data_IF_747090796575
#
_entry.id   IF_747090796575
#
_cell.length_a   1.000
_cell.length_b   1.000
_cell.length_c   1.000
_cell.angle_alpha   90.00
_cell.angle_beta   90.00
_cell.angle_gamma   90.00
#
_symmetry.space_group_name_H-M   'P 1'
#
loop_
_entity.id
_entity.type
_entity.pdbx_description
1 polymer ?
#
# COMPACT_ATOMS: atom_id res chain seq x y z
N UNK A 1 -9.61 38.54 -50.91
CA UNK A 1 -10.75 39.10 -50.31
C UNK A 1 -11.50 38.82 -48.84
N UNK A 2 -11.38 39.20 -48.05
CA UNK A 2 -12.08 40.20 -47.68
C UNK A 2 -13.43 39.51 -47.90
N UNK A 3 -14.20 38.98 -46.68
CA UNK A 3 -15.58 39.46 -46.42
C UNK A 3 -15.92 38.76 -44.73
N UNK A 4 -15.52 40.49 -43.65
CA UNK A 4 -15.66 40.32 -42.13
C UNK A 4 -17.59 39.85 -42.42
N UNK A 5 -17.98 39.63 -41.32
CA UNK A 5 -18.86 40.50 -40.18
C UNK A 5 -19.83 39.09 -39.29
N UNK A 6 -20.25 39.32 -38.30
CA UNK A 6 -20.79 39.75 -37.14
C UNK A 6 -21.66 39.57 -36.36
N UNK A 7 -21.15 39.76 -34.76
CA UNK A 7 -22.48 39.52 -34.19
C UNK A 7 -23.16 40.09 -34.14
N UNK A 8 -24.70 39.93 -32.97
CA UNK A 8 -25.03 40.54 -32.36
C UNK A 8 -25.01 39.75 -30.78
N UNK A 9 -25.33 40.58 -29.81
CA UNK A 9 -25.41 40.54 -28.54
C UNK A 9 -26.61 40.90 -27.77
N UNK A 10 -26.84 40.60 -26.28
CA UNK A 10 -27.88 40.67 -25.37
C UNK A 10 -28.85 39.92 -25.24
N UNK A 11 -29.22 39.47 -24.03
CA UNK A 11 -29.18 40.32 -23.16
C UNK A 11 -29.43 38.93 -21.97
N UNK A 12 -29.44 38.87 -20.53
CA UNK A 12 -30.19 38.75 -19.54
C UNK A 12 -29.92 37.60 -18.24
N UNK A 13 -29.60 37.89 -17.10
CA UNK A 13 -29.81 37.52 -16.08
C UNK A 13 -30.37 35.96 -15.85
N UNK A 14 -29.96 35.47 -14.18
CA UNK A 14 -29.44 35.81 -13.18
C UNK A 14 -28.86 35.58 -12.60
N UNK A 15 -28.19 35.86 -11.77
CA UNK A 15 -27.32 35.20 -10.63
C UNK A 15 -28.03 34.40 -8.78
N UNK A 16 -26.93 33.16 -8.90
CA UNK A 16 -27.76 32.96 -7.47
C UNK A 16 -26.44 32.15 -7.24
N UNK A 17 -25.64 32.11 -6.46
CA UNK A 17 -24.79 31.12 -5.77
C UNK A 17 -25.16 30.38 -4.81
N UNK A 18 -25.33 29.21 -5.32
CA UNK A 18 -25.76 28.11 -4.18
C UNK A 18 -24.20 27.13 -3.75
N UNK A 19 -23.73 27.68 -2.59
CA UNK A 19 -23.04 27.17 -1.86
C UNK A 19 -23.05 25.84 -1.43
N UNK A 20 -22.64 24.76 -2.09
CA UNK A 20 -22.58 23.36 -1.00
C UNK A 20 -21.17 24.07 -0.38
N UNK A 21 -22.17 23.76 1.30
CA UNK A 21 -20.92 23.52 2.99
C UNK A 21 -20.00 22.72 2.57
N UNK A 22 -18.50 22.90 2.93
CA UNK A 22 -17.84 22.36 3.57
C UNK A 22 -18.03 20.65 4.67
N UNK A 23 -18.09 19.87 3.79
CA UNK A 23 -18.04 18.31 4.77
C UNK A 23 -16.84 17.90 4.09
N UNK A 24 -15.75 18.40 4.76
CA UNK A 24 -14.70 17.62 5.01
C UNK A 24 -15.26 16.50 6.29
N UNK A 25 -15.29 15.19 6.15
CA UNK A 25 -15.68 13.86 6.36
C UNK A 25 -14.34 13.34 6.11
N UNK A 26 -13.70 13.53 7.21
CA UNK A 26 -12.39 12.54 7.06
C UNK A 26 -12.98 10.84 7.12
N UNK A 27 -13.69 10.29 6.02
CA UNK A 27 -14.21 8.95 5.95
C UNK A 27 -12.93 8.23 6.27
N UNK A 28 -12.99 7.22 7.54
CA UNK A 28 -12.11 6.62 8.46
C UNK A 28 -11.63 5.88 7.87
N UNK A 29 -10.42 5.97 6.91
CA UNK A 29 -9.65 5.03 6.75
C UNK A 29 -9.93 3.84 7.46
N UNK A 30 -10.28 2.61 7.60
CA UNK A 30 -10.33 1.41 7.96
C UNK A 30 -9.01 0.32 8.15
N UNK A 31 -7.99 1.04 9.32
CA UNK A 31 -6.69 0.77 8.03
C UNK A 31 -6.68 -0.68 8.42
N UNK A 32 -5.52 -1.41 7.68
CA UNK A 32 -5.17 -2.31 7.28
C UNK A 32 -5.12 -3.08 8.49
N UNK A 33 -5.05 -2.96 9.42
CA UNK A 33 -5.61 -4.00 11.02
C UNK A 33 -6.72 -4.33 11.14
N UNK A 34 -7.97 -3.79 10.32
CA UNK A 34 -9.28 -4.69 10.54
C UNK A 34 -9.38 -5.89 10.10
N UNK A 35 -8.31 -6.51 9.23
CA UNK A 35 -8.15 -7.68 9.17
C UNK A 35 -7.32 -8.99 9.83
N UNK A 36 -6.37 -8.26 10.55
CA UNK A 36 -5.57 -8.84 11.68
C UNK A 36 -6.45 -8.64 12.86
N UNK A 37 -7.65 -7.89 12.63
CA UNK A 37 -8.83 -7.64 13.75
C UNK A 37 -9.17 -9.34 14.00
N UNK A 38 -9.53 -9.96 13.13
CA UNK A 38 -10.47 -11.55 13.30
C UNK A 38 -9.32 -11.94 14.46
N UNK A 39 -8.12 -11.82 14.63
CA UNK A 39 -7.35 -12.73 15.09
C UNK A 39 -6.33 -11.70 16.46
N UNK A 40 -7.49 -10.92 17.59
CA UNK A 40 -6.72 -10.67 18.13
C UNK A 40 -7.26 -11.57 19.55
N UNK A 41 -6.62 -12.32 19.34
CA UNK A 41 -5.95 -12.98 21.22
C UNK A 41 -4.98 -14.56 21.56
N UNK A 42 -3.54 -13.91 20.60
CA UNK A 42 -2.00 -14.66 21.21
C UNK A 42 -1.15 -13.36 20.73
N UNK A 43 -0.85 -12.71 22.00
CA UNK A 43 0.38 -12.16 21.83
C UNK A 43 1.75 -12.82 21.70
N UNK A 44 1.44 -14.27 22.16
CA UNK A 44 2.85 -15.34 22.12
C UNK A 44 2.39 -15.66 20.73
N UNK A 45 1.91 -15.56 19.66
CA UNK A 45 1.49 -15.83 18.47
C UNK A 45 2.56 -14.42 17.71
N UNK A 46 2.06 -13.53 18.15
CA UNK A 46 3.12 -12.40 17.35
C UNK A 46 4.53 -12.30 17.20
N UNK A 47 5.08 -12.51 19.59
CA UNK A 47 6.15 -12.51 19.12
C UNK A 47 6.34 -13.32 19.00
N UNK A 48 6.63 -14.77 18.54
CA UNK A 48 7.07 -16.00 18.35
C UNK A 48 7.31 -15.53 16.59
N UNK A 49 6.18 -14.86 15.43
CA UNK A 49 6.44 -14.82 14.74
C UNK A 49 7.80 -13.75 14.26
N UNK A 50 7.95 -12.48 15.20
CA UNK A 50 8.93 -11.68 14.80
C UNK A 50 10.10 -12.29 15.26
N UNK A 51 9.95 -13.17 16.50
CA UNK A 51 11.46 -13.81 16.74
C UNK A 51 11.85 -14.24 15.64
N UNK A 52 11.26 -15.12 15.00
CA UNK A 52 11.67 -15.80 13.43
C UNK A 52 11.96 -14.52 12.73
N UNK A 53 11.11 -14.25 12.67
CA UNK A 53 11.88 -12.91 11.37
C UNK A 53 13.11 -12.05 11.92
N UNK A 54 13.26 -12.20 13.20
CA UNK A 54 14.75 -11.25 13.91
C UNK A 54 15.91 -12.45 13.74
N UNK A 55 15.50 -13.68 13.80
CA UNK A 55 16.37 -14.92 13.24
C UNK A 55 16.96 -14.65 11.56
N UNK A 56 15.89 -14.99 11.00
CA UNK A 56 15.93 -14.85 9.35
C UNK A 56 16.83 -13.71 9.20
N UNK A 57 16.79 -12.03 9.72
CA UNK A 57 16.82 -10.81 9.42
C UNK A 57 18.82 -10.84 10.08
N UNK A 58 18.69 -11.64 11.08
CA UNK A 58 20.47 -11.79 11.42
C UNK A 58 21.03 -12.54 11.24
N UNK A 59 20.71 -13.33 10.27
CA UNK A 59 20.75 -14.33 9.33
C UNK A 59 21.28 -14.19 7.69
N UNK A 60 20.52 -12.63 7.32
CA UNK A 60 21.19 -12.14 6.02
C UNK A 60 22.31 -11.32 6.03
N UNK A 61 22.09 -10.87 7.07
CA UNK A 61 23.00 -9.60 8.11
C UNK A 61 24.66 -10.41 8.63
N UNK A 62 24.45 -11.51 9.07
CA UNK A 62 25.79 -12.30 9.05
C UNK A 62 26.23 -12.95 7.66
N UNK A 63 25.81 -12.97 6.68
CA UNK A 63 25.65 -13.39 5.04
C UNK A 63 26.45 -12.01 4.29
N UNK A 64 26.11 -11.11 4.89
CA UNK A 64 26.70 -9.35 4.48
C UNK A 64 25.49 -9.43 2.90
N UNK A 65 24.09 -9.71 3.01
CA UNK A 65 23.55 -9.44 2.87
C UNK A 65 22.94 -8.30 2.50
N UNK A 66 22.75 -7.32 1.55
CA UNK A 66 22.14 -6.12 1.64
C UNK A 66 20.44 -5.99 1.00
N UNK A 67 20.21 -7.02 0.17
CA UNK A 67 18.98 -6.58 -0.65
C UNK A 67 18.53 -8.13 -0.21
N UNK A 68 16.68 -7.75 0.28
CA UNK A 68 15.87 -8.82 0.35
C UNK A 68 14.78 -8.09 -1.08
N UNK A 69 15.50 -9.34 -2.07
CA UNK A 69 14.21 -9.14 -3.24
C UNK A 69 13.00 -10.60 -2.68
N UNK A 70 11.76 -9.57 -2.99
CA UNK A 70 10.97 -10.74 -2.97
C UNK A 70 9.53 -10.65 -3.59
N UNK A 71 9.61 -11.61 -4.60
CA UNK A 71 8.11 -12.04 -5.79
C UNK A 71 7.37 -11.94 -5.00
N UNK A 72 6.39 -11.27 -6.26
CA UNK A 72 5.00 -10.76 -5.62
C UNK A 72 3.94 -11.92 -5.43
N UNK A 73 3.62 -12.53 -6.96
CA UNK A 73 2.12 -13.62 -6.68
C UNK A 73 2.55 -15.03 -6.09
N UNK A 74 2.01 -15.21 -5.94
CA UNK A 74 1.98 -16.52 -5.02
C UNK A 74 3.47 -16.73 -4.04
N UNK A 75 3.76 -15.14 -3.56
CA UNK A 75 5.19 -15.39 -2.67
C UNK A 75 4.63 -14.37 -1.65
N UNK A 76 4.95 -12.82 -2.32
CA UNK A 76 4.25 -12.02 -0.66
C UNK A 76 2.92 -12.30 -0.49
N UNK A 77 2.29 -12.37 -1.93
CA UNK A 77 0.48 -12.61 -2.15
C UNK A 77 0.34 -14.24 -1.82
N UNK A 78 -0.99 -14.61 -0.91
CA UNK A 78 -1.25 -16.02 -1.00
C UNK A 78 -2.06 -16.71 -2.55
N UNK A 79 -2.20 -15.10 -3.62
CA UNK A 79 -2.84 -15.54 -4.70
C UNK A 79 -2.09 -15.11 -5.72
N UNK A 80 -2.44 -15.09 -7.04
CA UNK A 80 -1.51 -14.96 -8.38
C UNK A 80 -2.89 -13.78 -8.78
N UNK A 81 -2.31 -12.38 -9.12
CA UNK A 81 -2.80 -12.11 -9.83
C UNK A 81 -2.87 -11.61 -11.11
N UNK A 82 -2.45 -13.08 -11.85
CA UNK A 82 -2.68 -12.56 -13.10
C UNK A 82 -1.59 -11.85 -13.89
N UNK A 83 -0.89 -11.14 -13.52
CA UNK A 83 -0.23 -9.51 -13.74
C UNK A 83 -1.20 -8.37 -13.93
N UNK A 84 -2.50 -9.12 -13.44
CA UNK A 84 -3.11 -7.57 -13.25
C UNK A 84 -4.58 -7.61 -12.09
N UNK A 85 -4.32 -7.08 -11.24
CA UNK A 85 -5.58 -6.99 -10.28
C UNK A 85 -6.77 -6.03 -10.53
N UNK A 86 -7.96 -6.47 -10.34
CA UNK A 86 -9.08 -5.37 -11.34
C UNK A 86 -9.46 -5.01 -9.58
N UNK A 87 -9.48 -5.69 -8.45
CA UNK A 87 -10.28 -5.44 -7.10
C UNK A 87 -9.39 -4.13 -6.19
N UNK A 88 -10.34 -3.41 -5.84
CA UNK A 88 -9.68 -2.75 -4.76
C UNK A 88 -8.17 -3.23 -4.22
N UNK A 89 -7.45 -2.30 -3.38
CA UNK A 89 -5.64 -2.57 -3.21
C UNK A 89 -6.32 -2.67 -1.84
N UNK A 90 -6.78 -2.34 -0.62
CA UNK A 90 -7.67 -2.76 0.58
C UNK A 90 -7.98 -4.65 0.28
N UNK A 91 -8.51 -5.14 -0.69
CA UNK A 91 -9.36 -6.38 -0.49
C UNK A 91 -7.51 -6.90 -0.90
N UNK A 92 -6.92 -6.65 -1.87
CA UNK A 92 -5.74 -7.42 -1.96
C UNK A 92 -4.60 -7.34 -0.52
N UNK A 93 -5.09 -6.49 0.28
CA UNK A 93 -4.44 -6.64 1.82
C UNK A 93 -4.56 -7.88 2.35
N UNK A 94 -5.77 -8.28 2.17
CA UNK A 94 -6.21 -9.56 3.14
C UNK A 94 -4.70 -10.84 1.97
N UNK A 95 -4.74 -10.77 1.22
CA UNK A 95 -3.92 -12.07 0.45
C UNK A 95 -2.22 -11.90 0.53
N UNK A 96 -2.24 -10.59 1.54
CA UNK A 96 -0.65 -10.45 2.53
C UNK A 96 -0.46 -11.77 2.94
N UNK A 97 1.02 -12.32 3.13
CA UNK A 97 1.41 -13.29 3.73
C UNK A 97 1.68 -12.97 4.86
N UNK A 98 1.20 -13.30 6.09
CA UNK A 98 1.55 -13.08 7.69
C UNK A 98 3.18 -13.25 7.72
N UNK A 99 3.56 -14.20 7.30
CA UNK A 99 5.26 -14.54 7.37
C UNK A 99 5.83 -13.46 6.99
N UNK A 100 5.93 -12.94 5.57
CA UNK A 100 6.28 -11.55 4.60
C UNK A 100 5.54 -10.50 5.58
N UNK A 101 4.53 -10.11 6.15
CA UNK A 101 4.57 -8.66 6.72
C UNK A 101 5.02 -9.33 8.32
N UNK A 102 5.26 -10.18 8.72
CA UNK A 102 6.27 -10.11 10.50
C UNK A 102 7.97 -9.45 9.64
N UNK A 103 8.00 -10.34 9.09
CA UNK A 103 9.24 -10.07 8.24
C UNK A 103 10.02 -8.59 8.16
N UNK A 104 8.82 -8.27 6.68
CA UNK A 104 8.90 -6.69 6.22
C UNK A 104 9.06 -6.32 7.90
N UNK A 105 7.88 -5.83 8.65
CA UNK A 105 7.84 -5.31 9.58
C UNK A 105 9.28 -4.96 10.91
N UNK A 106 9.69 -6.07 10.84
CA UNK A 106 10.64 -6.33 11.65
C UNK A 106 12.09 -5.58 10.80
N UNK A 107 12.16 -5.67 9.93
CA UNK A 107 13.21 -5.26 8.98
C UNK A 107 12.81 -3.37 8.89
N UNK A 108 11.76 -3.08 9.05
CA UNK A 108 11.31 -1.93 9.28
C UNK A 108 11.69 -1.28 10.56
N UNK A 109 11.31 -1.53 11.19
CA UNK A 109 10.49 -0.94 12.83
C UNK A 109 12.36 -1.06 13.24
N UNK A 110 13.50 -1.96 13.72
CA UNK A 110 14.01 -1.86 13.97
C UNK A 110 15.29 -1.28 12.99
N UNK A 111 16.13 0.22 13.65
CA UNK A 111 16.70 0.86 13.12
C UNK A 111 18.10 -0.16 12.49
N UNK A 112 18.70 -0.72 13.28
CA UNK A 112 19.73 -1.34 12.69
C UNK A 112 19.77 -2.20 11.40
N UNK A 113 18.33 -2.87 11.35
CA UNK A 113 18.62 -3.46 10.03
C UNK A 113 17.81 -2.76 8.98
N UNK A 114 16.75 -1.31 9.51
CA UNK A 114 16.70 -1.05 7.66
C UNK A 114 17.88 0.22 7.47
N UNK A 115 18.84 0.23 8.36
CA UNK A 115 20.14 1.23 7.64
C UNK A 115 20.93 0.13 6.93
N UNK A 116 20.58 -1.06 7.51
CA UNK A 116 21.84 -2.32 6.37
C UNK A 116 21.24 -3.32 5.53
N UNK A 117 20.00 -3.56 5.61
CA UNK A 117 19.12 -4.54 4.65
C UNK A 117 17.81 -3.51 3.64
N UNK A 118 18.44 -3.25 2.24
CA UNK A 118 17.15 -2.85 1.84
C UNK A 118 16.43 -4.07 1.67
N UNK A 119 14.70 -3.88 1.01
CA UNK A 119 13.56 -4.56 0.80
C UNK A 119 13.26 -4.14 -0.46
N UNK A 120 13.08 -4.68 -1.54
CA UNK A 120 12.25 -4.83 -2.57
C UNK A 120 11.09 -5.73 -3.13
N UNK A 121 9.83 -5.14 -3.74
CA UNK A 121 9.01 -6.00 -4.58
C UNK A 121 9.27 -6.54 -5.71
N UNK A 122 9.64 -7.93 -6.23
CA UNK A 122 9.71 -7.75 -7.57
C UNK A 122 8.67 -8.28 -7.92
N UNK A 123 8.21 -8.42 -9.37
CA UNK A 123 6.66 -8.41 -10.29
C UNK A 123 6.88 -8.44 -10.92
N UNK A 124 5.93 -9.38 -11.91
CA UNK A 124 5.58 -9.53 -13.73
C UNK A 124 4.72 -8.44 -13.42
N UNK A 125 3.69 -7.86 -12.79
CA UNK A 125 2.36 -6.92 -12.66
C UNK A 125 3.20 -5.23 -13.40
N UNK A 126 2.22 -4.58 -13.83
CA UNK A 126 2.31 -4.01 -14.49
C UNK A 126 1.73 -2.49 -13.87
N UNK A 127 1.05 -3.13 -12.59
CA UNK A 127 0.57 -2.33 -11.69
C UNK A 127 1.17 -1.79 -10.39
N UNK A 128 2.65 -0.81 -10.56
CA UNK A 128 3.37 -0.49 -9.82
C UNK A 128 3.06 0.24 -8.57
N UNK A 129 1.74 1.22 -9.18
CA UNK A 129 0.84 2.40 -8.12
C UNK A 129 -0.19 1.12 -7.37
N UNK A 130 -0.77 0.34 -7.60
CA UNK A 130 -1.25 -0.52 -7.15
C UNK A 130 -0.10 -1.02 -5.81
N UNK A 131 0.83 -1.95 -6.30
CA UNK A 131 1.86 -2.94 -5.34
C UNK A 131 2.31 -1.57 -4.50
N UNK A 132 2.27 0.02 -4.94
CA UNK A 132 3.03 1.26 -3.72
C UNK A 132 1.95 1.25 -3.06
N UNK A 133 0.69 1.37 -3.56
CA UNK A 133 -0.73 1.70 -2.60
C UNK A 133 -0.35 0.25 -1.10
N UNK A 134 -0.35 -1.04 -1.50
CA UNK A 134 -0.45 -2.15 -0.63
C UNK A 134 0.43 -2.24 0.21
N UNK A 135 1.92 -1.60 -0.14
CA UNK A 135 2.75 -1.25 0.70
C UNK A 135 2.67 -0.28 1.77
N UNK A 136 2.24 0.70 0.99
CA UNK A 136 2.18 2.02 2.39
C UNK A 136 1.01 2.04 3.21
N UNK A 137 0.00 1.08 2.76
CA UNK A 137 -1.42 0.73 3.34
C UNK A 137 -0.66 -0.60 4.50
N UNK A 138 0.22 -1.36 4.12
CA UNK A 138 0.66 -2.98 4.76
C UNK A 138 1.42 -2.03 5.84
N UNK A 139 2.52 -1.39 5.64
CA UNK A 139 3.38 -1.23 6.78
C UNK A 139 3.52 0.48 7.14
N UNK A 140 2.19 1.52 7.02
CA UNK A 140 2.44 2.58 7.23
C UNK A 140 3.59 3.28 6.64
N UNK A 141 4.05 3.19 5.79
CA UNK A 141 5.42 3.93 4.61
C UNK A 141 4.88 4.91 4.07
N UNK A 142 5.52 6.40 4.05
CA UNK A 142 4.96 7.35 3.63
C UNK A 142 5.68 6.88 2.13
#
# INVERSE_FOLDING_TARGET
>A
MHRTNKKPDLTGTTSTPVSPTSSTSPTSISSPIAIIKLKNGNSKYISEQRSKARDIVNGLLRKDIKLLAIDFDKTFLSIHTMGYWQGQVEKLLEYVRSSFYHLIQELLETPSYSQTLHVCIVSFSSQEHLIRKLLQLAFKTS
#
